data_IF_069639618384
#
_entry.id   IF_069639618384
#
_cell.length_a   1.000
_cell.length_b   1.000
_cell.length_c   1.000
_cell.angle_alpha   90.00
_cell.angle_beta   90.00
_cell.angle_gamma   90.00
#
_symmetry.space_group_name_H-M   'P 1'
#
loop_
_entity.id
_entity.type
_entity.pdbx_description
1 polymer ?
#
# COMPACT_ATOMS: atom_id res chain seq x y z
N UNK A 1 -3.97 -18.58 25.90
CA UNK A 1 -3.00 -18.54 24.99
C UNK A 1 -3.70 -16.96 23.98
N UNK A 2 -3.32 -16.13 24.29
CA UNK A 2 -3.89 -15.21 23.39
C UNK A 2 -3.53 -15.20 21.68
N UNK A 3 -4.52 -15.74 20.97
CA UNK A 3 -4.00 -15.62 19.85
C UNK A 3 -3.33 -14.46 19.14
N UNK A 4 -1.83 -14.26 19.26
CA UNK A 4 -1.92 -12.62 18.59
C UNK A 4 -1.90 -13.37 17.38
N UNK A 5 -2.92 -12.28 16.87
CA UNK A 5 -3.39 -12.28 15.09
C UNK A 5 -1.87 -12.24 14.40
N UNK A 6 -1.99 -13.21 13.39
CA UNK A 6 -0.42 -13.19 12.54
C UNK A 6 -0.76 -12.55 11.70
N UNK A 7 0.16 -10.88 11.58
CA UNK A 7 0.60 -9.66 11.05
C UNK A 7 0.38 -9.71 9.36
N UNK A 8 1.00 -11.25 9.42
CA UNK A 8 1.04 -11.32 7.54
C UNK A 8 -0.08 -11.57 7.18
N UNK A 9 -1.08 -12.29 8.16
CA UNK A 9 -2.12 -12.23 7.27
C UNK A 9 -2.98 -11.30 7.11
N UNK A 10 -2.81 -10.40 8.31
CA UNK A 10 -2.91 -9.06 8.44
C UNK A 10 -2.76 -8.21 7.17
N UNK A 11 -1.70 -8.41 6.96
CA UNK A 11 -0.97 -7.80 5.22
C UNK A 11 -1.57 -8.24 4.36
N UNK A 12 -1.86 -9.40 4.21
CA UNK A 12 -1.89 -10.28 3.07
C UNK A 12 -3.77 -9.78 2.58
N UNK A 13 -4.31 -9.58 3.67
CA UNK A 13 -5.51 -9.27 3.48
C UNK A 13 -5.85 -8.02 2.98
N UNK A 14 -5.00 -7.02 3.92
CA UNK A 14 -4.87 -5.56 3.14
C UNK A 14 -4.62 -5.45 1.97
N UNK A 15 -3.52 -6.17 1.69
CA UNK A 15 -3.19 -5.93 0.12
C UNK A 15 -3.89 -6.54 -0.74
N UNK A 16 -4.84 -7.95 -0.63
CA UNK A 16 -6.20 -8.48 -1.04
C UNK A 16 -6.94 -7.25 -1.42
N UNK A 17 -7.71 -6.43 -0.50
CA UNK A 17 -8.43 -5.28 -0.81
C UNK A 17 -7.74 -3.97 -1.42
N UNK A 18 -6.74 -4.06 -1.97
CA UNK A 18 -5.84 -2.97 -2.55
C UNK A 18 -5.53 -3.58 -3.80
N UNK A 19 -5.49 -4.74 -4.14
CA UNK A 19 -5.22 -5.41 -5.57
C UNK A 19 -6.69 -5.90 -5.85
N UNK A 20 -7.31 -5.92 -5.23
CA UNK A 20 -9.32 -5.74 -6.09
C UNK A 20 -9.68 -4.82 -6.32
N UNK A 21 -9.30 -3.26 -5.58
CA UNK A 21 -9.79 -2.04 -5.98
C UNK A 21 -9.23 -1.92 -7.39
N UNK A 22 -7.72 -2.10 -7.72
CA UNK A 22 -7.27 -1.74 -8.91
C UNK A 22 -7.73 -2.63 -9.74
N UNK A 23 -8.00 -4.24 -9.56
CA UNK A 23 -8.55 -4.53 -11.09
C UNK A 23 -10.17 -4.12 -11.04
N UNK A 24 -10.47 -3.90 -10.12
CA UNK A 24 -12.07 -3.63 -10.59
C UNK A 24 -12.29 -2.17 -10.68
N UNK A 25 -11.36 -1.17 -10.15
CA UNK A 25 -11.43 -0.16 -10.72
C UNK A 25 -11.38 0.03 -12.68
N UNK A 26 -11.88 1.09 -13.61
CA UNK A 26 -11.71 1.42 -14.14
C UNK A 26 -10.17 2.32 -14.72
N UNK A 27 -10.11 3.46 -15.60
CA UNK A 27 -9.06 3.74 -15.96
C UNK A 27 -8.75 4.75 -15.32
N UNK A 28 -9.67 5.89 -14.67
CA UNK A 28 -9.87 6.97 -13.67
C UNK A 28 -9.39 6.59 -12.89
N UNK A 29 -9.85 4.98 -12.39
CA UNK A 29 -9.89 4.57 -10.76
C UNK A 29 -8.73 4.60 -10.50
N UNK A 30 -7.76 3.67 -11.54
CA UNK A 30 -6.63 3.38 -11.55
C UNK A 30 -5.03 4.20 -11.50
N UNK A 31 -5.95 5.24 -12.05
CA UNK A 31 -5.01 6.64 -12.01
C UNK A 31 -4.86 7.48 -10.91
N UNK A 32 -6.25 7.23 -10.19
CA UNK A 32 -6.16 7.74 -8.57
C UNK A 32 -5.77 6.97 -7.86
N UNK A 33 -5.38 5.79 -8.07
CA UNK A 33 -4.85 4.77 -7.08
C UNK A 33 -3.19 5.27 -7.21
N UNK A 34 -2.72 5.20 -8.57
CA UNK A 34 -1.48 5.06 -8.88
C UNK A 34 -0.80 6.32 -8.29
N UNK A 35 -1.74 7.61 -8.65
CA UNK A 35 -1.33 9.13 -8.36
C UNK A 35 -0.99 9.18 -6.52
N UNK A 36 -2.09 8.65 -5.44
CA UNK A 36 -2.21 8.38 -4.31
C UNK A 36 -0.78 7.85 -3.80
N UNK A 37 -0.29 6.85 -4.41
CA UNK A 37 0.69 5.40 -3.95
C UNK A 37 2.16 6.43 -4.51
N UNK A 38 1.84 7.38 -5.74
CA UNK A 38 3.33 8.13 -5.78
C UNK A 38 3.02 9.83 -4.71
N UNK A 39 2.29 9.85 -4.10
CA UNK A 39 1.89 11.02 -3.32
C UNK A 39 2.32 10.46 -1.72
N UNK A 40 1.89 9.11 -1.60
CA UNK A 40 2.53 8.58 -0.34
C UNK A 40 4.45 8.32 -0.26
N UNK A 41 4.22 7.57 -1.50
CA UNK A 41 6.00 7.35 -1.82
C UNK A 41 6.90 8.40 -0.89
N UNK A 42 6.34 9.70 -2.11
CA UNK A 42 7.49 11.01 -1.72
C UNK A 42 6.84 11.65 -0.48
N UNK A 43 5.57 11.33 0.43
CA UNK A 43 5.64 11.47 1.79
C UNK A 43 6.88 10.72 2.29
N UNK A 44 7.06 9.72 2.53
CA UNK A 44 7.25 8.55 3.23
C UNK A 44 9.24 8.88 2.89
N UNK A 45 9.66 9.19 1.82
CA UNK A 45 10.90 9.95 2.18
C UNK A 45 10.72 10.74 2.76
N UNK A 46 9.74 12.19 2.89
CA UNK A 46 10.36 13.16 3.74
C UNK A 46 10.30 12.57 5.41
N UNK A 47 9.62 11.40 5.85
CA UNK A 47 9.38 11.10 7.27
C UNK A 47 10.86 10.03 7.61
N UNK A 48 11.58 10.35 8.82
CA UNK A 48 12.47 9.97 9.26
C UNK A 48 12.14 8.46 9.96
N UNK A 49 13.24 7.45 9.54
CA UNK A 49 12.43 6.37 10.67
C UNK A 49 12.98 6.51 12.09
N UNK A 50 12.03 5.82 12.97
CA UNK A 50 12.89 5.94 14.33
C UNK A 50 13.40 4.80 14.57
N UNK A 51 14.33 5.07 15.24
CA UNK A 51 15.33 3.95 15.73
C UNK A 51 15.47 2.57 14.33
N UNK A 52 15.31 3.35 13.11
CA UNK A 52 15.26 2.24 12.01
C UNK A 52 13.80 1.23 11.77
N UNK A 53 12.96 1.99 12.74
CA UNK A 53 11.47 1.50 12.50
C UNK A 53 10.53 2.69 11.18
N UNK A 54 10.06 2.16 10.68
CA UNK A 54 9.27 2.22 9.25
C UNK A 54 7.82 2.59 9.73
N UNK A 55 7.55 2.74 11.34
CA UNK A 55 6.25 2.98 11.79
C UNK A 55 5.82 4.28 11.40
N UNK A 56 6.41 5.50 12.17
CA UNK A 56 6.00 6.97 12.03
C UNK A 56 5.96 7.25 10.26
N UNK A 57 6.16 6.32 9.30
CA UNK A 57 5.95 6.78 7.59
C UNK A 57 4.51 5.80 7.52
N UNK A 58 4.47 4.29 7.78
CA UNK A 58 3.28 3.22 7.98
C UNK A 58 2.27 4.33 8.47
N UNK A 59 2.24 4.76 9.81
CA UNK A 59 1.25 5.56 10.30
C UNK A 59 0.61 7.07 9.50
N UNK A 60 1.60 7.44 9.05
CA UNK A 60 1.60 8.51 7.79
C UNK A 60 0.62 8.01 6.92
N UNK A 61 0.46 7.12 6.07
CA UNK A 61 0.04 6.72 5.19
C UNK A 61 -1.08 6.05 5.91
N UNK A 62 -1.43 5.43 6.53
CA UNK A 62 -2.67 4.88 7.71
C UNK A 62 -3.44 6.33 7.90
N UNK A 63 -2.80 7.19 7.83
CA UNK A 63 -3.75 8.34 8.47
C UNK A 63 -4.72 8.75 7.29
N UNK A 64 -3.73 8.79 6.00
CA UNK A 64 -4.11 9.37 4.71
C UNK A 64 -5.52 8.41 4.25
N UNK A 65 -4.58 7.12 3.95
CA UNK A 65 -6.03 5.56 3.73
C UNK A 65 -7.21 5.93 4.98
N UNK A 66 -6.97 6.67 5.84
CA UNK A 66 -8.81 6.75 6.64
C UNK A 66 -9.04 8.14 6.68
N UNK A 67 -8.48 9.06 5.83
CA UNK A 67 -9.12 10.17 5.30
C UNK A 67 -9.98 9.35 4.24
N UNK A 68 -9.56 8.61 3.45
CA UNK A 68 -9.78 8.11 1.71
C UNK A 68 -11.01 7.27 1.71
N UNK A 69 -11.05 6.05 2.66
CA UNK A 69 -11.58 5.01 2.69
C UNK A 69 -13.30 5.20 3.28
N UNK A 70 -13.28 6.26 4.23
CA UNK A 70 -14.63 6.71 4.05
C UNK A 70 -15.70 6.98 2.85
N UNK A 71 -15.22 7.48 2.05
CA UNK A 71 -16.01 8.39 0.96
C UNK A 71 -15.62 7.42 -0.58
N UNK A 72 -15.48 5.79 -0.10
CA UNK A 72 -15.10 4.82 -1.21
C UNK A 72 -14.26 5.44 -1.90
N UNK A 73 -13.17 5.99 -1.59
CA UNK A 73 -12.28 6.98 -2.65
C UNK A 73 -10.88 5.60 -3.28
N UNK A 74 -10.93 5.66 -4.75
CA UNK A 74 -9.97 5.05 -5.05
C UNK A 74 -8.68 5.06 -4.25
N UNK A 75 -8.08 6.84 -4.11
CA UNK A 75 -6.79 6.95 -3.33
C UNK A 75 -6.63 5.92 -2.19
N UNK A 76 -7.89 5.41 -1.59
CA UNK A 76 -7.51 4.94 -0.32
C UNK A 76 -6.14 3.89 -0.81
N UNK A 77 -6.47 2.91 -1.32
CA UNK A 77 -5.74 1.67 -2.34
C UNK A 77 -4.30 2.47 -2.38
N UNK A 78 -4.21 3.13 -3.02
CA UNK A 78 -2.79 3.98 -2.83
C UNK A 78 -1.69 3.83 -1.71
N UNK A 79 -2.43 4.64 -0.75
CA UNK A 79 -2.03 4.50 0.33
C UNK A 79 -1.86 3.52 1.19
N UNK A 80 -2.49 2.59 1.36
CA UNK A 80 -2.78 1.12 1.73
C UNK A 80 -1.29 0.63 1.09
N UNK A 81 -1.51 0.34 -0.02
CA UNK A 81 -0.43 -0.03 -0.96
C UNK A 81 0.83 0.28 -0.39
N UNK A 82 1.35 1.40 -0.22
CA UNK A 82 2.51 2.61 0.50
C UNK A 82 2.62 2.09 1.78
N UNK A 83 1.56 2.01 2.32
CA UNK A 83 2.24 1.51 4.21
C UNK A 83 2.68 -0.35 4.26
N UNK A 84 1.84 -0.91 3.46
CA UNK A 84 2.41 -2.07 3.43
C UNK A 84 3.51 -2.69 3.31
N UNK A 85 4.19 -1.74 2.10
CA UNK A 85 5.37 -1.76 1.24
C UNK A 85 6.22 -1.54 2.35
N UNK A 86 6.36 0.14 3.02
CA UNK A 86 7.13 0.36 4.45
C UNK A 86 7.21 -0.80 5.50
N UNK A 87 6.15 -1.47 5.65
CA UNK A 87 6.08 -2.70 6.83
C UNK A 87 6.91 -3.60 6.17
N UNK A 88 6.60 -4.16 5.13
CA UNK A 88 7.43 -5.17 4.61
C UNK A 88 8.53 -4.87 4.38
N UNK A 89 9.15 -3.74 4.51
CA UNK A 89 10.49 -3.66 4.19
C UNK A 89 11.55 -3.58 5.24
N UNK A 90 10.72 -3.20 6.80
CA UNK A 90 11.48 -3.62 7.86
C UNK A 90 12.05 -4.94 8.28
N UNK A 91 10.96 -5.99 7.30
CA UNK A 91 11.98 -7.49 6.88
C UNK A 91 11.81 -8.42 7.70
N UNK A 92 11.25 -8.01 8.71
CA UNK A 92 11.13 -8.74 10.55
C UNK A 92 10.31 -9.96 10.51
N UNK A 93 9.25 -9.50 9.61
CA UNK A 93 7.90 -10.42 9.10
C UNK A 93 8.22 -11.90 8.93
N UNK A 94 7.66 -12.93 9.20
CA UNK A 94 7.72 -14.31 8.58
C UNK A 94 7.29 -14.20 7.24
N UNK A 95 7.66 -14.86 6.23
CA UNK A 95 7.52 -14.78 4.98
C UNK A 95 7.42 -13.19 4.01
N UNK A 96 7.92 -12.47 4.91
CA UNK A 96 8.40 -11.48 4.55
C UNK A 96 8.56 -10.67 3.15
N UNK A 97 9.62 -11.85 2.76
CA UNK A 97 10.40 -12.02 1.01
C UNK A 97 8.96 -12.52 0.02
N UNK A 98 8.32 -13.59 0.62
CA UNK A 98 6.91 -13.34 -0.82
C UNK A 98 5.98 -12.36 -0.65
N UNK A 99 5.98 -11.42 0.78
CA UNK A 99 5.14 -10.73 0.85
C UNK A 99 5.50 -9.28 -0.25
N UNK A 100 6.88 -9.08 -0.03
CA UNK A 100 7.48 -8.09 -0.66
C UNK A 100 7.20 -8.06 -2.15
N UNK A 101 7.09 -9.55 -3.10
CA UNK A 101 7.33 -9.59 -4.43
C UNK A 101 6.08 -9.91 -4.85
N UNK A 102 5.15 -9.95 -4.04
CA UNK A 102 3.51 -9.91 -4.26
C UNK A 102 2.98 -8.17 -4.20
N UNK A 103 3.77 -7.63 -3.16
CA UNK A 103 3.25 -5.97 -2.98
C UNK A 103 4.21 -5.23 -4.82
N UNK A 104 5.40 -5.35 -5.11
CA UNK A 104 6.26 -4.75 -6.05
C UNK A 104 5.56 -5.57 -7.09
N UNK A 105 5.05 -6.57 -7.05
CA UNK A 105 3.93 -7.01 -9.17
C UNK A 105 2.67 -6.33 -8.47
N UNK A 106 1.97 -5.97 -7.95
CA UNK A 106 0.53 -5.26 -7.21
C UNK A 106 1.51 -3.53 -7.88
N UNK A 107 1.95 -3.08 -7.24
CA UNK A 107 2.42 -2.11 -7.76
C UNK A 107 2.88 -1.71 -9.47
N UNK A 108 3.94 -2.71 -9.87
CA UNK A 108 4.15 -3.02 -11.26
C UNK A 108 3.07 -2.54 -12.03
N UNK A 109 2.47 -3.46 -11.64
CA UNK A 109 0.59 -3.62 -12.62
C UNK A 109 0.09 -2.45 -12.50
N UNK A 110 0.22 -1.95 -11.27
CA UNK A 110 -0.74 -0.52 -11.20
C UNK A 110 -0.11 0.51 -12.13
N UNK A 111 1.00 0.86 -11.87
CA UNK A 111 1.82 1.82 -13.03
C UNK A 111 1.94 1.83 -14.02
N UNK A 112 2.12 0.46 -14.61
CA UNK A 112 1.78 -0.08 -16.16
C UNK A 112 0.43 0.21 -16.47
N UNK A 113 -0.74 0.14 -16.24
CA UNK A 113 -2.04 0.10 -16.27
C UNK A 113 -2.56 1.41 -16.61
N UNK A 114 -1.62 2.81 -15.23
CA UNK A 114 -1.88 4.16 -16.08
C UNK A 114 -0.92 4.74 -17.38
N UNK A 115 0.25 4.20 -17.37
CA UNK A 115 1.03 4.45 -18.86
C UNK A 115 0.35 4.13 -19.75
N UNK A 116 -0.32 2.82 -19.95
CA UNK A 116 -1.16 2.52 -21.05
C UNK A 116 -2.66 2.95 -20.73
N UNK A 117 -2.97 4.25 -20.05
CA UNK A 117 -4.35 4.56 -20.45
C UNK A 117 -4.01 6.19 -21.01
N UNK A 118 -2.80 6.54 -21.07
CA UNK A 118 -2.79 7.70 -21.47
C UNK A 118 -2.26 7.68 -22.88
N UNK A 119 -2.75 6.56 -23.82
CA UNK A 119 -2.42 6.60 -25.03
C UNK A 119 -3.43 6.11 -25.57
#
# INVERSE_FOLDING_TARGET
MTVVPDETADLLMALLYSVRKIVESGAQGKRQIAKAYQEARALVVTIDRDRGSARPRIEACLTRFNMHKNVDNEAAAGWMLAAIQERVSERDLYGWRRLNEIVDTAVHELLLSEQLSVH
#
